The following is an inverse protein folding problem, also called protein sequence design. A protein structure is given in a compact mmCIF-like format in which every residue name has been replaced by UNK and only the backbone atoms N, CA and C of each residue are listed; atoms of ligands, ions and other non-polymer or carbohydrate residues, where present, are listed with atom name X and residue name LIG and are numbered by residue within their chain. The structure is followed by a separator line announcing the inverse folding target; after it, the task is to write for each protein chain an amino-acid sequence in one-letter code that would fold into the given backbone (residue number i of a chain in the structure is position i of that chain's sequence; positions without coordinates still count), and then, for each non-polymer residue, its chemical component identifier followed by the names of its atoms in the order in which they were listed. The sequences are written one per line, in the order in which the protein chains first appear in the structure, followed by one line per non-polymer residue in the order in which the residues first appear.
data_IF_010026449843
#
_entry.id   IF_010026449843
#
_cell.length_a   1.000
_cell.length_b   1.000
_cell.length_c   1.000
_cell.angle_alpha   90.00
_cell.angle_beta   90.00
_cell.angle_gamma   90.00
#
_symmetry.space_group_name_H-M   'P 1'
#
loop_
_entity.id
_entity.type
_entity.pdbx_description
1 polymer ?
#
# COMPACT_ATOMS: atom_id res chain seq x y z
N UNK A 1 46.07 -24.79 18.08
CA UNK A 1 45.26 -25.98 18.44
C UNK A 1 43.87 -25.37 18.56
N UNK A 2 43.08 -25.70 17.60
CA UNK A 2 41.65 -26.62 17.42
C UNK A 2 40.58 -25.85 18.46
N UNK A 3 39.50 -24.82 18.19
CA UNK A 3 37.99 -25.98 17.53
C UNK A 3 36.87 -25.48 19.13
N UNK A 4 36.04 -25.00 19.33
CA UNK A 4 35.03 -25.44 17.59
C UNK A 4 33.61 -24.21 18.13
N UNK A 5 32.95 -23.68 16.71
CA UNK A 5 31.63 -23.57 16.84
C UNK A 5 30.32 -24.84 16.88
N UNK A 6 29.76 -24.43 17.12
CA UNK A 6 28.63 -25.77 17.39
C UNK A 6 27.24 -25.33 16.83
N UNK A 7 26.92 -25.53 15.20
CA UNK A 7 26.08 -25.34 14.42
C UNK A 7 24.65 -26.46 14.95
N UNK A 8 23.40 -26.19 15.28
CA UNK A 8 22.09 -27.23 15.51
C UNK A 8 21.55 -26.97 14.19
N UNK A 9 21.13 -27.91 13.55
CA UNK A 9 20.53 -28.25 12.60
C UNK A 9 18.78 -27.49 12.24
N UNK A 10 19.02 -26.85 11.61
CA UNK A 10 17.68 -26.87 10.79
C UNK A 10 17.47 -27.43 9.30
N UNK A 11 17.09 -28.82 9.26
CA UNK A 11 16.69 -29.07 8.06
C UNK A 11 15.45 -29.01 7.52
N UNK A 12 15.75 -27.72 6.38
CA UNK A 12 14.34 -27.39 5.67
C UNK A 12 14.81 -27.45 4.32
N UNK A 13 14.33 -28.10 3.08
CA UNK A 13 14.75 -28.52 1.70
C UNK A 13 15.41 -27.66 0.88
N UNK A 14 16.88 -28.42 0.65
CA UNK A 14 17.49 -27.93 -0.37
C UNK A 14 17.18 -28.01 -1.80
N UNK A 15 16.62 -27.21 -2.33
CA UNK A 15 16.62 -27.80 -4.13
C UNK A 15 18.09 -27.40 -4.40
N UNK A 16 18.81 -28.43 -5.10
CA UNK A 16 19.44 -28.74 -6.03
C UNK A 16 19.44 -28.27 -7.43
N UNK A 17 19.41 -27.21 -7.38
CA UNK A 17 19.39 -26.54 -8.27
C UNK A 17 20.80 -25.21 -8.53
N UNK A 18 22.12 -25.87 -9.20
CA UNK A 18 22.85 -24.41 -9.40
C UNK A 18 22.43 -23.90 -9.76
N UNK A 19 21.88 -22.69 -9.19
CA UNK A 19 21.60 -21.45 -10.04
C UNK A 19 23.18 -20.81 -9.82
N UNK A 20 23.67 -20.67 -11.31
CA UNK A 20 24.37 -19.48 -11.55
C UNK A 20 24.76 -18.33 -10.71
N UNK A 21 25.99 -18.04 -10.19
CA UNK A 21 25.80 -16.80 -9.03
C UNK A 21 25.96 -15.37 -10.45
N UNK A 22 24.41 -15.55 -11.09
CA UNK A 22 24.43 -14.11 -11.71
C UNK A 22 23.75 -12.71 -10.71
N UNK A 23 24.96 -12.17 -10.75
CA UNK A 23 24.49 -11.23 -9.88
C UNK A 23 23.57 -10.02 -9.95
N UNK A 24 22.64 -10.51 -10.10
CA UNK A 24 21.02 -9.59 -10.19
C UNK A 24 21.16 -8.25 -9.36
N UNK A 25 20.64 -7.45 -9.65
CA UNK A 25 20.70 -5.99 -8.65
C UNK A 25 19.49 -6.02 -7.55
N UNK A 26 18.76 -6.71 -7.13
CA UNK A 26 17.90 -7.05 -6.77
C UNK A 26 17.73 -8.39 -6.57
N UNK A 27 16.90 -8.86 -5.24
CA UNK A 27 16.73 -9.98 -4.90
C UNK A 27 15.40 -10.64 -5.09
N UNK A 28 14.63 -9.10 -5.13
CA UNK A 28 13.28 -9.60 -5.79
C UNK A 28 12.59 -8.05 -6.17
N UNK A 29 11.98 -8.04 -7.32
CA UNK A 29 11.72 -6.47 -7.91
C UNK A 29 9.91 -7.05 -7.84
N UNK A 30 8.73 -5.95 -7.46
CA UNK A 30 7.92 -6.45 -6.92
C UNK A 30 7.06 -5.13 -7.92
N UNK A 31 6.40 -5.79 -8.89
CA UNK A 31 5.45 -4.55 -10.16
C UNK A 31 4.30 -4.40 -9.15
N UNK A 32 4.06 -3.32 -8.75
CA UNK A 32 2.76 -2.46 -8.52
C UNK A 32 3.08 -2.30 -6.76
N UNK A 33 3.12 -1.12 -6.35
CA UNK A 33 2.80 -0.71 -4.97
C UNK A 33 1.20 -0.62 -4.56
N UNK A 34 0.69 -1.73 -4.95
CA UNK A 34 -0.45 -1.72 -4.06
C UNK A 34 -0.60 -2.77 -2.72
N UNK A 35 -1.71 -3.04 -2.10
CA UNK A 35 -1.92 -3.89 -1.15
C UNK A 35 -1.21 -5.34 -1.39
N UNK A 36 -1.19 -6.48 -2.33
CA UNK A 36 -0.54 -7.32 -2.46
C UNK A 36 1.10 -7.27 -2.54
N UNK A 37 1.63 -5.91 -3.18
CA UNK A 37 3.04 -5.55 -3.81
C UNK A 37 3.91 -5.53 -2.31
N UNK A 38 2.78 -4.32 -2.09
CA UNK A 38 3.33 -3.84 -0.51
C UNK A 38 3.68 -4.94 0.79
N UNK A 39 2.50 -5.43 0.48
CA UNK A 39 2.79 -7.26 1.72
C UNK A 39 4.14 -8.01 1.45
N UNK A 40 4.32 -8.23 0.14
CA UNK A 40 5.31 -9.16 -0.15
C UNK A 40 6.55 -8.84 0.02
N UNK A 41 6.62 -7.62 -0.34
CA UNK A 41 7.75 -6.27 -0.30
C UNK A 41 8.51 -6.35 1.16
N UNK A 42 7.50 -5.98 1.87
CA UNK A 42 7.60 -5.74 3.65
C UNK A 42 8.08 -7.18 3.97
N UNK A 43 7.24 -8.00 3.57
CA UNK A 43 7.79 -9.51 4.08
C UNK A 43 9.14 -10.03 3.60
N UNK A 44 9.91 -9.86 2.35
CA UNK A 44 10.91 -10.21 1.79
C UNK A 44 11.97 -9.63 2.36
N UNK A 45 11.86 -8.16 2.98
CA UNK A 45 12.68 -7.64 3.81
C UNK A 45 13.07 -8.53 5.21
N UNK A 46 11.78 -8.44 5.45
CA UNK A 46 12.01 -9.50 6.81
C UNK A 46 13.38 -10.93 7.23
N UNK A 47 13.60 -11.25 5.40
CA UNK A 47 14.20 -12.75 5.46
C UNK A 47 15.43 -11.78 5.03
N UNK A 48 15.83 -10.17 4.57
CA UNK A 48 16.91 -9.70 4.54
C UNK A 48 17.34 -9.61 3.20
N UNK A 49 16.21 -9.96 2.19
CA UNK A 49 16.25 -9.61 0.73
C UNK A 49 16.76 -8.10 0.36
N UNK A 50 17.30 -7.68 -0.68
CA UNK A 50 17.24 -6.54 -1.57
C UNK A 50 16.06 -6.58 -2.31
N UNK A 51 15.04 -5.43 -1.96
CA UNK A 51 13.55 -5.30 -2.78
C UNK A 51 13.33 -4.22 -3.16
N UNK A 52 13.03 -3.46 -4.79
CA UNK A 52 12.92 -2.72 -5.49
C UNK A 52 10.85 -3.04 -5.34
N UNK A 53 10.53 -1.73 -5.63
CA UNK A 53 9.02 -1.75 -5.96
C UNK A 53 8.91 -0.53 -7.05
N UNK A 54 8.51 -1.14 -7.99
CA UNK A 54 7.83 -0.25 -8.90
C UNK A 54 6.27 0.09 -8.89
N UNK A 55 5.83 1.52 -8.85
CA UNK A 55 4.24 1.52 -8.61
C UNK A 55 3.92 2.61 -9.90
N UNK A 56 3.27 2.28 -10.39
CA UNK A 56 2.78 3.43 -11.68
C UNK A 56 1.14 3.22 -11.25
N UNK A 57 0.05 4.56 -11.63
CA UNK A 57 -1.11 5.03 -11.85
C UNK A 57 -1.50 5.31 -13.17
N UNK A 58 -2.20 4.27 -13.83
CA UNK A 58 -2.42 5.04 -15.10
C UNK A 58 -3.43 6.11 -14.80
N UNK A 59 -3.77 6.91 -15.38
CA UNK A 59 -4.52 8.14 -15.07
C UNK A 59 -5.86 7.58 -15.71
N UNK A 60 -7.10 7.51 -15.03
CA UNK A 60 -8.54 7.40 -15.71
C UNK A 60 -8.76 8.71 -17.37
N UNK A 61 -9.28 8.03 -18.03
CA UNK A 61 -9.89 8.78 -19.26
C UNK A 61 -10.25 10.22 -19.00
N UNK A 62 -10.67 10.50 -17.74
CA UNK A 62 -10.69 11.82 -17.20
C UNK A 62 -9.49 12.46 -16.66
N UNK A 63 -8.05 11.90 -16.76
CA UNK A 63 -7.19 12.44 -16.04
C UNK A 63 -6.86 11.91 -14.40
N UNK A 64 -7.69 11.23 -13.95
CA UNK A 64 -7.49 11.09 -12.32
C UNK A 64 -6.34 10.18 -12.03
N UNK A 65 -5.57 10.62 -11.16
CA UNK A 65 -4.43 9.74 -10.87
C UNK A 65 -4.20 9.69 -9.40
N UNK A 66 -3.66 9.37 -8.48
CA UNK A 66 -3.74 9.05 -7.20
C UNK A 66 -1.95 8.65 -7.03
N UNK A 67 -1.76 8.47 -5.62
CA UNK A 67 -0.63 8.00 -4.82
C UNK A 67 -0.05 6.25 -4.50
N UNK A 68 0.91 6.51 -4.37
CA UNK A 68 1.22 5.13 -3.48
C UNK A 68 0.25 3.96 -2.56
N UNK A 69 0.32 2.99 -2.88
CA UNK A 69 -1.10 1.79 -1.67
C UNK A 69 -1.79 1.49 -2.72
N UNK A 70 -2.06 1.45 -3.95
CA UNK A 70 -3.15 1.23 -4.89
C UNK A 70 -4.48 0.91 -4.54
N UNK A 71 -4.81 0.33 -5.15
CA UNK A 71 -6.77 0.35 -5.53
C UNK A 71 -7.39 0.52 -3.83
N UNK A 72 -6.58 -0.41 -2.86
CA UNK A 72 -7.70 -0.06 -1.83
C UNK A 72 -7.68 0.90 -1.06
N UNK A 73 -6.32 2.16 -1.01
CA UNK A 73 -6.15 2.92 -0.34
C UNK A 73 -6.40 4.24 -0.88
N UNK A 74 -6.49 4.35 -2.57
CA UNK A 74 -6.79 5.70 -3.12
C UNK A 74 -7.96 5.35 -3.67
N UNK A 75 -9.12 4.57 -4.09
CA UNK A 75 -10.02 4.79 -5.19
C UNK A 75 -10.90 3.39 -4.63
N UNK A 76 -10.78 2.41 -3.23
CA UNK A 76 -11.63 1.25 -3.18
C UNK A 76 -11.72 1.15 -1.82
N UNK A 77 -11.55 -0.21 -0.90
CA UNK A 77 -11.68 -0.15 0.49
C UNK A 77 -12.07 0.95 1.65
N UNK A 78 -11.18 2.20 1.41
CA UNK A 78 -10.70 2.84 2.30
C UNK A 78 -11.89 4.50 2.37
N UNK A 79 -11.49 4.75 1.00
CA UNK A 79 -12.70 5.90 0.92
C UNK A 79 -14.00 5.49 0.65
N UNK A 80 -14.49 4.55 0.43
CA UNK A 80 -15.53 3.29 0.31
C UNK A 80 -15.99 3.37 1.63
N UNK A 81 -15.32 3.02 2.96
CA UNK A 81 -16.13 2.97 4.46
C UNK A 81 -16.03 4.03 4.83
N UNK A 82 -14.91 5.31 4.60
CA UNK A 82 -15.63 6.55 5.27
C UNK A 82 -16.82 7.55 4.54
N UNK A 83 -16.60 7.23 3.40
CA UNK A 83 -18.04 7.89 2.91
C UNK A 83 -19.09 7.08 3.05
N UNK A 84 -18.88 5.78 3.34
CA UNK A 84 -20.68 4.63 4.14
C UNK A 84 -20.50 4.86 5.72
N UNK A 85 -19.26 5.80 6.07
CA UNK A 85 -19.59 6.11 7.56
C UNK A 85 -20.44 7.54 7.79
N UNK A 86 -19.52 8.00 6.78
CA UNK A 86 -20.87 9.57 6.49
C UNK A 86 -22.50 9.31 6.32
N UNK A 87 -23.06 8.32 5.81
CA UNK A 87 -24.16 7.66 6.00
C UNK A 87 -24.94 7.80 7.13
N UNK A 88 -23.98 6.56 7.47
CA UNK A 88 -24.35 6.24 8.71
C UNK A 88 -24.62 7.00 9.70
N UNK A 89 -23.70 7.58 9.98
CA UNK A 89 -23.53 9.06 10.87
C UNK A 89 -25.10 10.29 10.69
N UNK A 90 -25.38 10.12 9.12
CA UNK A 90 -26.74 10.92 8.94
C UNK A 90 -27.84 10.20 9.55
N UNK A 91 -27.92 9.03 9.85
CA UNK A 91 -28.59 7.90 10.46
C UNK A 91 -28.76 8.52 11.66
N UNK A 92 -27.42 8.22 11.72
CA UNK A 92 -27.31 8.38 13.74
C UNK A 92 -28.09 9.82 14.20
N UNK A 93 -28.01 10.45 13.77
CA UNK A 93 -28.70 11.64 13.97
C UNK A 93 -30.22 11.69 14.21
N UNK A 94 -30.77 11.29 13.05
CA UNK A 94 -31.84 10.79 13.06
C UNK A 94 -33.11 10.11 14.47
N UNK A 95 -32.09 8.88 14.73
CA UNK A 95 -32.10 7.95 15.42
C UNK A 95 -31.48 8.04 16.99
N UNK A 96 -30.70 9.48 17.00
CA UNK A 96 -30.63 10.08 18.23
C UNK A 96 -31.37 10.96 19.41
N UNK A 97 -32.72 11.04 19.18
CA UNK A 97 -33.53 11.77 19.19
C UNK A 97 -34.55 11.35 20.74
N UNK A 98 -34.80 9.49 20.47
CA UNK A 98 -35.52 9.07 21.23
C UNK A 98 -34.61 8.69 22.51
N UNK A 99 -33.17 8.59 22.69
CA UNK A 99 -32.02 8.76 23.11
C UNK A 99 -31.83 9.82 24.43
N UNK A 100 -32.29 10.96 23.88
CA UNK A 100 -32.25 12.32 24.34
C UNK A 100 -31.53 13.12 24.24
N UNK A 101 -30.94 13.34 22.77
CA UNK A 101 -30.31 14.15 22.24
C UNK A 101 -31.18 15.16 21.37
N UNK A 102 -31.10 16.71 21.51
CA UNK A 102 -31.99 17.59 21.30
C UNK A 102 -30.90 18.54 20.54
N UNK A 103 -31.80 18.61 19.05
CA UNK A 103 -31.40 19.44 18.14
C UNK A 103 -32.75 20.83 17.52
N UNK A 104 -31.88 21.79 18.19
CA UNK A 104 -33.17 22.92 17.70
C UNK A 104 -34.04 22.64 16.33
N UNK A 105 -33.50 22.16 15.27
CA UNK A 105 -33.65 21.89 13.83
C UNK A 105 -33.39 20.90 12.98
N UNK A 106 -33.59 19.38 13.34
CA UNK A 106 -33.15 18.34 13.04
C UNK A 106 -33.11 18.14 11.91
N UNK A 107 -33.75 19.06 11.14
CA UNK A 107 -33.94 18.99 9.68
C UNK A 107 -33.30 19.85 8.95
N UNK A 108 -32.54 21.03 9.42
CA UNK A 108 -31.71 21.68 9.10
C UNK A 108 -29.92 20.76 9.00
N UNK A 109 -29.64 20.05 9.66
CA UNK A 109 -28.26 19.31 9.25
C UNK A 109 -28.19 19.08 7.89
N UNK A 110 -27.47 19.73 7.12
CA UNK A 110 -26.78 19.43 5.62
C UNK A 110 -25.43 18.67 5.62
N UNK A 111 -25.73 17.52 4.35
CA UNK A 111 -24.12 17.49 4.46
C UNK A 111 -24.10 17.60 3.35
N UNK A 112 -22.10 18.40 3.64
CA UNK A 112 -21.49 19.36 2.54
C UNK A 112 -20.51 17.95 2.17
N UNK A 113 -20.72 17.76 0.85
CA UNK A 113 -20.02 17.03 -0.12
C UNK A 113 -18.34 17.40 -0.51
N UNK A 114 -18.03 18.56 -0.29
CA UNK A 114 -16.86 19.21 -0.27
C UNK A 114 -15.83 18.48 1.02
N UNK A 115 -17.01 19.15 2.14
CA UNK A 115 -16.01 18.96 3.33
C UNK A 115 -15.93 17.14 3.71
N UNK A 116 -16.69 16.77 3.09
CA UNK A 116 -16.12 15.16 3.09
C UNK A 116 -15.36 14.56 2.25
N UNK A 117 -15.35 15.42 0.96
CA UNK A 117 -14.21 14.36 0.13
C UNK A 117 -12.92 15.23 0.27
N UNK A 118 -13.05 16.47 1.08
CA UNK A 118 -11.70 16.96 0.97
C UNK A 118 -10.88 16.30 2.61
N UNK A 119 -12.04 16.30 3.67
CA UNK A 119 -11.24 14.60 4.83
C UNK A 119 -10.57 13.42 4.40
N UNK A 120 -11.69 13.24 3.43
CA UNK A 120 -10.78 11.57 2.57
C UNK A 120 -10.18 11.86 2.43
N UNK A 121 -9.76 12.57 1.01
CA UNK A 121 -8.70 13.04 0.10
C UNK A 121 -7.19 13.21 1.24
N UNK A 122 -7.89 13.91 2.42
CA UNK A 122 -6.66 14.20 3.36
C UNK A 122 -6.24 12.81 4.26
N UNK A 123 -7.55 12.16 4.52
CA UNK A 123 -6.55 11.24 4.88
C UNK A 123 -6.03 10.15 4.00
N UNK A 124 -6.32 9.81 2.88
CA UNK A 124 -5.68 8.79 2.01
C UNK A 124 -4.11 9.58 1.39
N UNK A 125 -3.91 10.87 1.24
CA UNK A 125 -2.45 11.51 1.14
C UNK A 125 -1.68 11.36 2.73
N UNK A 126 -2.39 11.28 3.80
CA UNK A 126 -1.72 10.84 4.75
C UNK A 126 -1.03 9.49 4.36
N UNK A 127 -2.27 8.70 4.27
CA UNK A 127 -1.29 7.60 4.23
C UNK A 127 -0.57 6.83 3.01
N UNK A 128 -1.03 7.43 2.05
CA UNK A 128 0.12 7.45 0.82
C UNK A 128 1.44 8.17 1.26
N UNK A 129 1.68 9.16 2.23
CA UNK A 129 2.97 9.49 2.60
C UNK A 129 3.86 8.48 4.15
N UNK A 130 3.06 8.17 4.82
CA UNK A 130 3.28 7.07 5.80
C UNK A 130 4.06 5.65 5.02
N UNK A 131 3.44 5.65 4.02
CA UNK A 131 3.44 4.13 3.14
C UNK A 131 4.97 4.62 2.49
N UNK A 132 5.41 5.63 2.25
CA UNK A 132 6.51 5.98 1.22
C UNK A 132 7.53 5.92 2.24
N UNK A 133 7.32 6.38 3.57
CA UNK A 133 8.37 6.83 4.40
C UNK A 133 8.44 5.23 5.31
N UNK A 134 7.89 4.41 5.49
CA UNK A 134 7.92 3.23 5.24
C UNK A 134 8.84 2.27 4.97
N UNK A 135 8.80 2.06 3.44
CA UNK A 135 9.29 1.80 2.09
C UNK A 135 10.94 2.18 2.95
N UNK A 136 11.32 3.57 2.64
CA UNK A 136 12.25 4.27 2.79
C UNK A 136 12.77 3.88 4.28
N UNK A 137 12.24 3.75 5.35
CA UNK A 137 12.97 3.34 6.40
C UNK A 137 13.70 1.42 6.34
N UNK A 138 12.95 0.80 6.05
CA UNK A 138 13.01 -0.71 5.39
C UNK A 138 13.72 -0.77 4.55
N UNK A 139 14.51 0.34 4.07
CA UNK A 139 15.62 -0.04 2.70
C UNK A 139 15.37 -0.37 1.35
N UNK A 140 13.66 -0.58 1.12
CA UNK A 140 12.78 -0.85 0.06
C UNK A 140 13.38 0.65 -1.26
N UNK A 141 13.91 -0.01 -2.16
CA UNK A 141 13.45 0.99 -3.20
C UNK A 141 12.36 1.32 -3.65
N UNK A 142 11.95 2.34 -3.55
CA UNK A 142 10.40 2.82 -4.27
C UNK A 142 10.83 3.52 -5.61
N UNK A 143 10.09 2.96 -6.93
CA UNK A 143 10.49 3.89 -7.85
C UNK A 143 9.01 3.91 -8.42
N UNK A 144 8.66 4.99 -8.91
CA UNK A 144 7.50 5.66 -9.52
C UNK A 144 7.42 5.84 -10.98
N UNK A 145 7.89 4.34 -11.67
CA UNK A 145 7.84 4.35 -12.89
C UNK A 145 6.84 2.99 -13.12
N UNK A 146 6.32 3.32 -14.58
CA UNK A 146 5.91 1.65 -15.35
C UNK A 146 6.65 0.98 -16.00
N UNK A 147 6.73 -0.48 -14.64
CA UNK A 147 7.26 -1.74 -14.93
C UNK A 147 6.69 -2.78 -15.69
N UNK A 148 7.82 -3.16 -16.59
CA UNK A 148 7.80 -4.39 -17.45
C UNK A 148 8.56 -5.04 -17.52
N UNK A 149 8.07 -6.63 -17.68
CA UNK A 149 9.37 -7.38 -17.82
C UNK A 149 10.23 -7.21 -19.67
N UNK A 150 11.54 -7.39 -19.84
CA UNK A 150 12.09 -7.05 -20.90
C UNK A 150 12.51 -8.59 -21.30
N UNK A 151 12.88 -9.61 -20.14
CA UNK A 151 13.09 -11.34 -20.20
C UNK A 151 13.37 -11.39 -19.14
N UNK A 152 13.20 -12.43 -18.96
CA UNK A 152 13.58 -13.42 -17.58
C UNK A 152 13.82 -13.07 -16.34
N UNK A 153 15.21 -11.77 -16.16
CA UNK A 153 15.35 -11.20 -15.45
C UNK A 153 15.58 -9.86 -15.17
N UNK A 154 15.34 -9.25 -16.13
CA UNK A 154 15.35 -7.74 -16.58
C UNK A 154 14.24 -6.98 -16.39
N UNK A 155 13.78 -5.95 -15.78
CA UNK A 155 12.74 -5.70 -16.18
C UNK A 155 12.81 -4.08 -15.91
N UNK A 156 12.06 -2.86 -16.92
CA UNK A 156 12.05 -1.37 -17.56
C UNK A 156 11.07 -1.44 -16.71
N UNK A 157 11.65 0.12 -16.47
CA UNK A 157 11.18 1.32 -15.20
C UNK A 157 10.63 2.29 -15.99
N UNK A 158 9.58 2.82 -16.47
CA UNK A 158 9.46 3.82 -17.19
C UNK A 158 9.14 4.54 -16.38
N UNK A 159 9.71 5.70 -16.49
CA UNK A 159 9.81 7.02 -15.29
C UNK A 159 8.41 8.72 -16.42
N UNK A 160 8.07 8.91 -15.57
CA UNK A 160 7.17 9.71 -16.24
C UNK A 160 7.30 11.19 -15.85
#
# INVERSE_FOLDING_TARGET
MVSSFIMSNARYFQPSCSFAEENYDYDLVVIGGGSGGLACAKEAIQFGAKVAVLDFVVPSPRGTKWGLGGTCVNVGCIPKKLMHQASLLGEAIHDSQPYGWKFAEPESVKHDWATLTESVQNHIKSVNWVTRVDLRDKKVEYVNGFGYFKDAHNVVAVMK
#
